data_IF_980886784487
#
_entry.id   IF_980886784487
#
_cell.length_a   1.000
_cell.length_b   1.000
_cell.length_c   1.000
_cell.angle_alpha   90.00
_cell.angle_beta   90.00
_cell.angle_gamma   90.00
#
_symmetry.space_group_name_H-M   'P 1'
#
loop_
_entity.id
_entity.type
_entity.pdbx_description
1 polymer ?
#
# COMPACT_ATOMS: atom_id res chain seq x y z
N UNK A 1 1.20 11.31 20.64
CA UNK A 1 0.61 9.76 19.50
C UNK A 1 1.99 9.37 19.04
N UNK A 2 2.28 8.22 19.09
CA UNK A 2 3.46 7.41 18.60
C UNK A 2 3.45 7.85 17.21
N UNK A 3 5.10 8.38 16.68
CA UNK A 3 5.05 8.34 15.58
C UNK A 3 4.96 7.11 14.98
N UNK A 4 3.79 7.18 13.61
CA UNK A 4 3.02 6.58 12.78
C UNK A 4 4.55 5.57 12.18
N UNK A 5 4.67 4.33 12.34
CA UNK A 5 6.22 3.55 11.55
C UNK A 5 5.94 3.64 10.54
N UNK A 6 7.10 3.85 10.06
CA UNK A 6 6.90 3.85 8.49
C UNK A 6 6.57 2.49 7.14
N UNK A 7 5.72 2.22 6.76
CA UNK A 7 5.31 0.81 6.26
C UNK A 7 6.56 0.40 5.62
N UNK A 8 6.31 -0.89 5.78
CA UNK A 8 7.40 -1.86 5.54
C UNK A 8 6.78 -2.47 4.49
N UNK A 9 8.30 -2.53 3.19
CA UNK A 9 8.02 -3.68 1.83
C UNK A 9 8.83 -4.66 1.95
N UNK A 10 8.18 -6.16 1.42
CA UNK A 10 9.05 -7.30 1.51
C UNK A 10 8.50 -7.58 0.03
N UNK A 11 9.80 -7.74 -0.64
CA UNK A 11 10.09 -8.58 -2.02
C UNK A 11 9.30 -9.75 -2.04
N UNK A 12 8.50 -10.55 -2.23
CA UNK A 12 7.88 -11.58 -2.79
C UNK A 12 8.15 -12.58 -4.30
N UNK A 13 7.94 -13.82 -4.08
CA UNK A 13 7.83 -14.47 -5.66
C UNK A 13 6.67 -13.67 -6.67
N UNK A 14 5.52 -13.49 -6.20
CA UNK A 14 4.35 -12.61 -6.92
C UNK A 14 4.66 -11.16 -6.53
N UNK A 15 5.67 -10.45 -6.22
CA UNK A 15 5.11 -9.32 -6.34
C UNK A 15 6.15 -8.67 -4.79
N UNK A 16 5.27 -7.58 -4.38
CA UNK A 16 5.36 -6.73 -3.02
C UNK A 16 4.76 -7.04 -2.11
N UNK A 17 4.58 -7.25 -1.11
CA UNK A 17 3.99 -7.03 0.37
C UNK A 17 4.28 -5.61 1.08
N UNK A 18 3.00 -5.41 1.42
CA UNK A 18 3.20 -3.71 2.45
C UNK A 18 2.93 -4.39 3.75
N UNK A 19 3.31 -3.82 4.58
CA UNK A 19 3.20 -4.32 5.42
C UNK A 19 3.37 -2.98 6.83
N UNK A 20 3.13 -2.68 7.90
CA UNK A 20 2.05 -1.69 8.69
C UNK A 20 1.32 -1.64 9.46
N UNK A 21 1.57 -0.81 10.31
CA UNK A 21 -0.06 -0.61 11.59
C UNK A 21 -0.95 0.35 10.91
N UNK A 22 -0.30 1.29 9.98
CA UNK A 22 -1.04 2.56 9.10
C UNK A 22 -1.33 2.11 8.35
N UNK A 23 -1.11 1.20 7.33
CA UNK A 23 -1.58 0.39 6.17
C UNK A 23 -2.54 -0.80 6.35
N UNK A 24 -1.92 -1.41 7.37
CA UNK A 24 -3.10 -2.25 7.92
C UNK A 24 -4.54 -1.74 7.95
N UNK A 25 -4.14 -0.71 9.11
CA UNK A 25 -5.86 0.40 9.86
C UNK A 25 -6.42 1.12 8.80
N UNK A 26 -5.62 1.39 7.68
CA UNK A 26 -6.25 2.38 6.54
C UNK A 26 -6.93 1.41 5.15
N UNK A 27 -6.08 -0.39 5.13
CA UNK A 27 -7.52 -1.14 4.65
C UNK A 27 -8.52 -1.58 5.11
N UNK A 28 -8.31 -1.68 6.35
CA UNK A 28 -10.05 -1.97 7.48
C UNK A 28 -11.11 -0.95 7.63
N UNK A 29 -10.62 0.06 7.39
CA UNK A 29 -11.72 1.51 7.26
C UNK A 29 -12.23 1.38 5.63
N UNK A 30 -11.24 1.00 4.52
CA UNK A 30 -11.58 1.84 2.98
C UNK A 30 -12.70 0.58 2.56
N UNK A 31 -13.57 1.23 2.38
CA UNK A 31 -15.02 0.44 1.55
C UNK A 31 -14.46 0.62 0.01
N UNK A 32 -14.00 -0.94 -0.53
CA UNK A 32 -13.45 -1.00 -1.85
C UNK A 32 -14.51 -1.30 -2.90
N UNK A 33 -16.07 -1.18 -2.76
CA UNK A 33 -17.00 -1.68 -2.79
C UNK A 33 -17.28 0.28 -3.68
N UNK A 34 -16.87 0.79 -3.38
CA UNK A 34 -17.10 1.73 -4.13
C UNK A 34 -15.85 2.38 -4.94
N UNK A 35 -15.70 3.29 -6.15
CA UNK A 35 -14.79 3.89 -6.50
C UNK A 35 -13.98 5.17 -5.84
N UNK A 36 -15.06 5.97 -5.04
CA UNK A 36 -14.32 6.41 -4.38
C UNK A 36 -13.94 6.58 -2.84
N UNK A 37 -14.09 5.20 -2.49
CA UNK A 37 -13.42 4.08 -1.26
C UNK A 37 -11.74 3.93 -1.62
N UNK A 38 -11.86 3.49 -3.02
CA UNK A 38 -10.82 2.95 -3.89
C UNK A 38 -9.91 4.27 -4.12
N UNK A 39 -10.23 5.11 -4.67
CA UNK A 39 -9.46 6.46 -4.87
C UNK A 39 -9.04 7.11 -3.77
N UNK A 40 -9.74 7.26 -2.49
CA UNK A 40 -9.10 7.71 -1.08
C UNK A 40 -7.92 6.66 -0.63
N UNK A 41 -8.09 5.40 -0.65
CA UNK A 41 -7.60 4.51 -0.20
C UNK A 41 -5.87 4.69 -1.47
N UNK A 42 -5.58 4.47 -2.48
CA UNK A 42 -4.76 4.99 -3.42
C UNK A 42 -3.95 6.26 -2.93
N UNK A 43 -4.76 7.90 -2.55
CA UNK A 43 -4.30 8.63 -2.06
C UNK A 43 -3.52 8.47 -0.84
N UNK A 44 -4.29 7.74 0.19
CA UNK A 44 -4.05 7.25 1.73
C UNK A 44 -2.80 6.52 1.76
N UNK A 45 -2.32 6.16 0.75
CA UNK A 45 -1.23 4.70 1.05
C UNK A 45 -0.19 5.64 0.15
N UNK A 46 -0.44 6.77 -0.89
CA UNK A 46 0.84 7.94 -1.08
C UNK A 46 1.21 8.77 0.17
N UNK A 47 0.29 8.93 0.89
CA UNK A 47 0.94 9.86 1.89
C UNK A 47 1.30 9.32 3.19
N UNK A 48 0.91 7.72 2.98
CA UNK A 48 1.69 7.17 3.78
C UNK A 48 3.24 6.64 3.83
N UNK A 49 3.69 7.43 2.55
CA UNK A 49 5.20 6.78 2.29
C UNK A 49 5.18 5.76 1.18
N UNK A 50 3.75 4.74 1.13
CA UNK A 50 3.97 3.45 0.38
C UNK A 50 4.84 3.74 -0.69
N UNK A 51 4.07 4.40 -1.94
CA UNK A 51 4.86 4.47 -3.26
C UNK A 51 6.47 4.62 -3.01
N UNK A 52 6.90 5.35 -2.22
CA UNK A 52 8.09 5.47 -2.17
C UNK A 52 8.95 4.78 -1.36
N UNK A 53 8.56 3.67 -0.13
CA UNK A 53 8.94 2.55 0.04
C UNK A 53 8.84 1.22 -1.19
N UNK A 54 8.09 1.31 -1.61
CA UNK A 54 7.88 0.50 -3.23
C UNK A 54 9.02 0.96 -3.72
N UNK A 55 9.25 2.07 -4.50
CA UNK A 55 10.27 2.45 -5.34
C UNK A 55 11.45 2.37 -4.71
N UNK A 56 11.79 2.71 -3.45
CA UNK A 56 13.16 1.87 -2.61
C UNK A 56 13.36 0.42 -2.44
N UNK A 57 12.03 -0.55 -2.70
CA UNK A 57 12.39 -1.45 -3.01
C UNK A 57 12.50 -2.43 -4.15
N UNK A 58 12.63 -1.37 -5.32
CA UNK A 58 12.54 -1.67 -6.50
C UNK A 58 11.38 -2.07 -7.34
N UNK A 59 10.19 -1.38 -6.75
CA UNK A 59 9.01 -2.41 -7.80
C UNK A 59 8.67 -1.25 -8.49
N UNK A 60 8.55 -1.92 -9.98
CA UNK A 60 8.21 -1.07 -11.33
C UNK A 60 6.75 -0.83 -11.57
N UNK A 61 6.34 -0.34 -12.35
CA UNK A 61 5.08 0.07 -13.27
C UNK A 61 4.31 -1.34 -13.97
N UNK A 62 3.15 -1.93 -13.11
CA UNK A 62 2.83 -3.24 -13.28
C UNK A 62 3.26 -4.41 -12.35
N UNK A 63 3.77 -3.93 -11.36
CA UNK A 63 4.54 -4.96 -10.13
C UNK A 63 3.05 -5.36 -9.57
N UNK A 64 2.63 -6.17 -9.34
CA UNK A 64 1.44 -6.36 -7.79
C UNK A 64 1.95 -6.53 -6.65
N UNK A 65 1.33 -5.63 -6.01
CA UNK A 65 1.39 -5.14 -4.69
C UNK A 65 0.24 -5.73 -3.82
N UNK A 66 0.55 -6.41 -2.48
CA UNK A 66 -0.48 -6.97 -1.36
C UNK A 66 -0.08 -5.97 -0.62
N UNK A 67 -1.35 -5.58 0.06
CA UNK A 67 -1.45 -4.68 1.72
C UNK A 67 -2.85 -5.36 1.98
N UNK A 68 -2.40 -5.89 3.19
CA UNK A 68 -2.97 -7.23 4.23
C UNK A 68 -4.06 -7.86 3.02
N UNK A 69 -5.19 -7.58 2.88
CA UNK A 69 -6.24 -8.35 2.15
C UNK A 69 -5.91 -7.80 0.44
N UNK A 70 -5.50 -7.13 0.11
CA UNK A 70 -6.29 -6.41 -0.99
C UNK A 70 -4.66 -6.09 -1.61
N UNK A 71 -4.87 -6.52 -2.92
CA UNK A 71 -4.03 -6.81 -4.18
C UNK A 71 -4.19 -5.98 -5.21
N UNK A 72 -3.22 -4.87 -5.27
CA UNK A 72 -3.14 -4.15 -7.03
C UNK A 72 -2.15 -3.73 -7.51
N UNK A 73 -2.22 -3.05 -8.80
CA UNK A 73 -1.04 -2.97 -9.37
C UNK A 73 0.04 -1.61 -8.85
N UNK A 74 0.88 -1.67 -9.45
CA UNK A 74 2.01 -0.52 -8.81
C UNK A 74 1.72 0.71 -10.21
N UNK A 75 1.44 1.56 -9.96
CA UNK A 75 1.29 2.68 -10.61
C UNK A 75 2.09 4.14 -10.42
N UNK A 76 3.44 4.38 -10.41
CA UNK A 76 4.17 5.38 -10.00
C UNK A 76 3.36 6.30 -10.41
#
# INVERSE_FOLDING_TARGET
RAPAEPPQVEKRPWGFQVVGPAVERLVERTSFDSEQGLQRFQMALDRLGVSSALEEAGAEAGDSVRVGQVEFEYQP
#
